data_IF_310155905129
#
_entry.id   IF_310155905129
#
_cell.length_a   1.000
_cell.length_b   1.000
_cell.length_c   1.000
_cell.angle_alpha   90.00
_cell.angle_beta   90.00
_cell.angle_gamma   90.00
#
_symmetry.space_group_name_H-M   'P 1'
#
loop_
_entity.id
_entity.type
_entity.pdbx_description
1 polymer ?
#
# COMPACT_ATOMS: atom_id res chain seq x y z
N UNK A 1 -16.78 -30.38 10.15
CA UNK A 1 -17.23 -30.30 9.34
C UNK A 1 -17.20 -29.02 9.09
N UNK A 2 -16.09 -27.97 8.06
CA UNK A 2 -16.43 -26.49 7.66
C UNK A 2 -17.99 -26.38 6.89
N UNK A 3 -18.37 -26.04 7.58
CA UNK A 3 -20.15 -25.66 6.55
C UNK A 3 -19.32 -23.96 6.50
N UNK A 4 -18.70 -23.52 5.33
CA UNK A 4 -18.73 -22.67 4.61
C UNK A 4 -19.82 -21.81 4.30
N UNK A 5 -21.06 -20.94 4.84
CA UNK A 5 -21.92 -20.20 4.47
C UNK A 5 -21.60 -19.03 3.88
N UNK A 6 -20.82 -18.59 3.17
CA UNK A 6 -21.03 -17.65 2.14
C UNK A 6 -22.10 -16.27 1.76
N UNK A 7 -23.02 -15.74 2.39
CA UNK A 7 -23.97 -15.06 1.62
C UNK A 7 -23.17 -13.67 1.01
N UNK A 8 -23.14 -13.81 -0.29
CA UNK A 8 -23.05 -12.45 -0.92
C UNK A 8 -21.62 -11.47 -0.86
N UNK A 9 -20.37 -11.56 -0.99
CA UNK A 9 -19.51 -10.22 -1.02
C UNK A 9 -19.93 -9.00 -1.09
N UNK A 10 -20.65 -8.06 -0.35
CA UNK A 10 -20.51 -6.72 -0.74
C UNK A 10 -19.25 -6.31 -0.13
N UNK A 11 -18.87 -5.30 -1.39
CA UNK A 11 -17.19 -5.20 -1.53
C UNK A 11 -16.78 -3.78 -0.20
N UNK A 12 -17.25 -4.12 0.79
CA UNK A 12 -16.75 -3.11 1.69
C UNK A 12 -16.87 -3.39 3.20
N UNK A 13 -17.88 -4.14 3.26
CA UNK A 13 -17.73 -4.73 4.54
C UNK A 13 -18.12 -6.37 4.91
N UNK A 14 -17.38 -7.27 5.85
CA UNK A 14 -17.76 -8.65 5.69
C UNK A 14 -17.89 -8.60 7.44
N UNK A 15 -18.79 -9.64 8.06
CA UNK A 15 -19.09 -9.90 9.24
C UNK A 15 -18.47 -11.51 9.09
N UNK A 16 -17.43 -12.03 10.37
CA UNK A 16 -16.66 -13.65 9.92
C UNK A 16 -17.33 -14.23 11.43
N UNK A 17 -18.09 -14.84 11.16
CA UNK A 17 -18.51 -15.68 12.82
C UNK A 17 -17.79 -16.79 12.98
N UNK A 18 -16.76 -16.87 13.79
CA UNK A 18 -16.37 -18.19 14.36
C UNK A 18 -17.08 -18.94 15.60
N UNK A 19 -17.71 -20.02 15.69
CA UNK A 19 -18.02 -20.68 16.59
C UNK A 19 -17.65 -22.24 16.84
N UNK A 20 -17.77 -22.98 18.02
CA UNK A 20 -17.27 -23.63 19.02
C UNK A 20 -18.07 -25.31 18.42
N UNK A 21 -18.97 -24.74 17.86
CA UNK A 21 -20.21 -25.71 17.45
C UNK A 21 -20.89 -26.36 18.64
N UNK A 22 -20.44 -25.83 20.15
CA UNK A 22 -21.85 -26.67 20.85
C UNK A 22 -23.00 -25.49 20.76
N UNK A 23 -22.75 -24.54 19.93
CA UNK A 23 -24.14 -23.52 19.91
C UNK A 23 -24.84 -23.84 18.69
N UNK A 24 -26.39 -24.62 19.08
CA UNK A 24 -27.09 -24.88 17.42
C UNK A 24 -27.09 -23.85 16.46
N UNK A 25 -26.31 -23.25 15.43
CA UNK A 25 -26.23 -22.83 14.06
C UNK A 25 -27.00 -22.43 13.20
N UNK A 26 -27.94 -22.74 13.34
CA UNK A 26 -29.27 -23.42 12.75
C UNK A 26 -29.95 -22.42 12.96
N UNK A 27 -30.14 -21.72 14.23
CA UNK A 27 -30.94 -20.69 14.83
C UNK A 27 -30.26 -19.08 14.27
N UNK A 28 -29.34 -18.91 14.45
CA UNK A 28 -28.61 -17.69 14.14
C UNK A 28 -28.33 -17.71 12.68
N UNK A 29 -27.67 -18.88 11.68
CA UNK A 29 -28.36 -18.46 10.27
C UNK A 29 -29.49 -18.21 9.96
N UNK A 30 -30.26 -18.77 10.17
CA UNK A 30 -31.76 -18.06 10.53
C UNK A 30 -32.34 -17.04 10.88
N UNK A 31 -31.97 -16.62 12.08
CA UNK A 31 -32.08 -14.92 12.32
C UNK A 31 -30.97 -13.99 11.77
N UNK A 32 -30.03 -14.42 11.20
CA UNK A 32 -29.17 -13.43 9.88
C UNK A 32 -29.71 -13.63 8.58
N UNK A 33 -30.05 -14.40 8.26
CA UNK A 33 -30.77 -14.90 7.14
C UNK A 33 -32.38 -14.06 6.92
N UNK A 34 -33.01 -13.65 7.91
CA UNK A 34 -34.02 -12.67 8.23
C UNK A 34 -33.74 -11.28 8.27
N UNK A 35 -32.56 -11.17 9.02
CA UNK A 35 -32.50 -9.78 8.76
C UNK A 35 -31.58 -8.72 7.48
N UNK A 36 -31.73 -9.45 6.56
CA UNK A 36 -31.51 -8.97 4.97
C UNK A 36 -30.29 -7.62 5.43
N UNK A 37 -29.40 -8.17 5.75
CA UNK A 37 -28.21 -6.69 6.12
C UNK A 37 -27.46 -6.70 4.64
N UNK A 38 -27.19 -5.57 4.18
CA UNK A 38 -26.70 -5.20 3.36
C UNK A 38 -25.31 -5.53 3.03
N UNK A 39 -24.89 -6.65 3.78
CA UNK A 39 -23.25 -7.26 4.36
C UNK A 39 -22.89 -8.25 3.94
N UNK A 40 -21.41 -8.76 3.62
CA UNK A 40 -21.19 -10.08 3.14
C UNK A 40 -20.96 -11.19 4.76
N UNK A 41 -22.09 -12.28 4.77
CA UNK A 41 -21.54 -12.90 6.10
C UNK A 41 -21.04 -14.23 5.67
N UNK A 42 -19.14 -14.13 6.45
CA UNK A 42 -19.00 -15.43 6.26
C UNK A 42 -19.20 -16.40 7.97
N UNK A 43 -19.65 -17.35 7.77
CA UNK A 43 -19.92 -18.24 8.94
C UNK A 43 -18.60 -19.29 8.51
N UNK A 44 -17.65 -19.58 9.89
CA UNK A 44 -16.93 -20.81 9.81
C UNK A 44 -17.02 -21.62 11.69
N UNK A 45 -17.40 -22.71 11.56
CA UNK A 45 -17.27 -23.73 12.13
C UNK A 45 -16.25 -24.73 12.70
N UNK A 46 -15.70 -24.38 13.66
CA UNK A 46 -14.21 -25.06 14.11
C UNK A 46 -14.74 -26.22 14.95
N UNK A 47 -15.32 -27.55 14.74
CA UNK A 47 -15.47 -28.37 15.55
C UNK A 47 -14.59 -28.87 17.13
N UNK A 48 -14.82 -28.47 18.34
CA UNK A 48 -14.19 -29.01 19.00
C UNK A 48 -13.81 -30.03 19.35
N UNK A 49 -12.90 -31.12 19.59
CA UNK A 49 -12.32 -32.27 19.66
C UNK A 49 -11.92 -32.38 21.14
N UNK A 50 -12.86 -32.88 22.26
CA UNK A 50 -12.07 -33.04 23.50
C UNK A 50 -10.80 -34.03 23.84
N UNK A 51 -10.96 -34.30 23.04
CA UNK A 51 -9.87 -35.75 22.91
C UNK A 51 -8.09 -35.54 22.07
N UNK A 52 -8.37 -34.26 21.41
CA UNK A 52 -7.25 -33.99 20.38
C UNK A 52 -7.49 -32.74 20.36
N UNK A 53 -6.53 -31.57 21.00
CA UNK A 53 -6.19 -30.26 21.03
C UNK A 53 -5.72 -29.71 20.23
N UNK A 54 -4.54 -31.06 19.74
CA UNK A 54 -3.91 -30.15 18.45
C UNK A 54 -4.51 -30.36 16.89
N UNK A 55 -5.95 -31.46 17.07
CA UNK A 55 -6.20 -31.44 15.60
C UNK A 55 -7.60 -30.00 15.65
N UNK A 56 -8.24 -29.49 17.13
CA UNK A 56 -8.44 -28.09 16.90
C UNK A 56 -7.73 -26.94 16.51
N UNK A 57 -6.49 -27.22 17.28
CA UNK A 57 -5.30 -25.75 16.49
C UNK A 57 -5.03 -26.02 15.08
N UNK A 58 -4.78 -27.08 14.57
CA UNK A 58 -4.97 -27.70 12.89
C UNK A 58 -6.28 -26.54 12.12
N UNK A 59 -7.33 -27.25 12.60
CA UNK A 59 -8.40 -26.62 11.71
C UNK A 59 -8.45 -25.36 12.20
N UNK A 60 -8.31 -24.55 13.47
CA UNK A 60 -8.23 -23.54 13.73
C UNK A 60 -7.19 -22.54 12.96
N UNK A 61 -6.13 -23.12 12.56
CA UNK A 61 -5.07 -22.47 11.61
C UNK A 61 -5.75 -21.93 10.30
N UNK A 62 -5.95 -23.44 10.04
CA UNK A 62 -6.81 -23.57 8.67
C UNK A 62 -7.63 -22.13 8.18
N UNK A 63 -8.40 -22.42 8.91
CA UNK A 63 -9.43 -21.32 8.74
C UNK A 63 -9.04 -19.89 9.15
N UNK A 64 -8.26 -19.62 10.20
CA UNK A 64 -7.39 -18.30 9.97
C UNK A 64 -6.72 -17.93 8.84
N UNK A 65 -6.26 -18.41 8.24
CA UNK A 65 -5.72 -18.66 7.29
C UNK A 65 -6.55 -18.09 6.10
N UNK A 66 -7.79 -19.17 5.80
CA UNK A 66 -8.79 -18.54 4.79
C UNK A 66 -9.13 -17.29 5.36
N UNK A 67 -9.54 -17.01 6.83
CA UNK A 67 -10.17 -15.62 7.09
C UNK A 67 -9.22 -14.21 6.63
N UNK A 68 -7.99 -14.58 6.98
CA UNK A 68 -6.99 -13.64 6.49
C UNK A 68 -6.69 -13.23 4.74
N UNK A 69 -6.98 -14.60 4.21
CA UNK A 69 -7.06 -14.32 2.57
C UNK A 69 -8.52 -13.38 2.29
N UNK A 70 -9.79 -13.73 2.94
CA UNK A 70 -11.08 -12.65 3.19
C UNK A 70 -10.53 -11.25 3.26
N UNK A 71 -9.78 -11.30 4.33
CA UNK A 71 -9.60 -10.09 4.81
C UNK A 71 -8.45 -8.96 4.38
N UNK A 72 -7.80 -9.87 3.14
CA UNK A 72 -7.24 -9.00 2.28
C UNK A 72 -7.42 -8.38 1.07
N UNK A 73 -8.57 -8.77 0.83
CA UNK A 73 -9.42 -8.89 0.09
C UNK A 73 -10.74 -7.48 0.39
N UNK A 74 -11.04 -7.10 1.74
CA UNK A 74 -12.11 -6.47 2.17
C UNK A 74 -11.52 -5.46 2.84
N UNK A 75 -12.15 -3.96 3.02
CA UNK A 75 -11.42 -2.98 4.00
C UNK A 75 -11.95 -2.96 5.05
N UNK A 76 -12.88 -3.49 5.74
CA UNK A 76 -13.55 -3.60 6.47
C UNK A 76 -14.31 -4.90 7.39
N UNK A 77 -13.25 -5.75 7.85
CA UNK A 77 -14.10 -6.60 8.48
C UNK A 77 -14.42 -6.85 9.96
N UNK A 78 -15.25 -7.52 10.17
CA UNK A 78 -15.89 -7.84 12.08
C UNK A 78 -15.99 -9.40 11.83
N UNK A 79 -15.25 -9.90 12.90
CA UNK A 79 -14.57 -10.86 13.94
C UNK A 79 -15.80 -11.17 14.65
N UNK A 80 -16.56 -11.88 14.68
CA UNK A 80 -17.45 -12.50 15.92
C UNK A 80 -17.15 -13.44 16.68
N UNK A 81 -16.42 -13.75 17.59
CA UNK A 81 -16.54 -15.24 18.19
C UNK A 81 -17.14 -15.36 19.25
N UNK A 82 -18.28 -17.05 19.22
CA UNK A 82 -18.76 -16.84 20.18
C UNK A 82 -18.59 -18.29 20.56
N UNK A 83 -17.83 -18.71 21.80
CA UNK A 83 -17.58 -19.62 22.62
C UNK A 83 -17.50 -19.57 24.11
N UNK A 84 -18.05 -20.80 24.58
CA UNK A 84 -17.91 -20.52 26.06
C UNK A 84 -17.30 -21.90 26.87
N UNK A 85 -15.85 -21.98 26.09
CA UNK A 85 -14.87 -22.87 26.15
C UNK A 85 -13.45 -21.75 26.16
N UNK A 86 -13.05 -21.69 27.22
CA UNK A 86 -11.76 -21.34 27.99
C UNK A 86 -10.48 -21.59 27.17
N UNK A 87 -10.65 -22.79 26.60
CA UNK A 87 -9.11 -23.49 26.17
C UNK A 87 -9.80 -23.35 24.07
N UNK A 88 -10.67 -22.91 23.66
CA UNK A 88 -10.85 -22.96 22.62
C UNK A 88 -10.55 -21.16 22.38
N UNK A 89 -11.27 -20.53 23.19
CA UNK A 89 -10.16 -19.06 22.95
C UNK A 89 -9.16 -18.76 23.36
N UNK A 90 -8.55 -19.35 24.10
CA UNK A 90 -6.81 -19.59 23.89
C UNK A 90 -6.12 -20.03 23.01
N UNK A 91 -6.79 -21.16 21.85
CA UNK A 91 -6.47 -21.47 20.77
C UNK A 91 -6.37 -20.44 19.87
N UNK A 92 -7.63 -19.83 20.11
CA UNK A 92 -8.23 -18.69 19.30
C UNK A 92 -7.21 -17.68 19.26
N UNK A 93 -6.95 -17.28 20.34
CA UNK A 93 -5.79 -16.39 20.24
C UNK A 93 -4.48 -16.18 19.70
N UNK A 94 -3.71 -17.84 20.43
CA UNK A 94 -2.68 -17.91 19.87
C UNK A 94 -2.36 -17.70 17.79
N UNK A 95 -3.70 -18.17 17.41
CA UNK A 95 -3.48 -18.76 16.28
C UNK A 95 -4.20 -17.30 15.61
N UNK A 96 -4.58 -16.62 16.06
CA UNK A 96 -5.15 -15.06 15.51
C UNK A 96 -3.89 -14.35 15.31
N UNK A 97 -2.99 -14.38 16.53
CA UNK A 97 -1.57 -13.59 16.63
C UNK A 97 -0.93 -14.17 15.67
N UNK A 98 -0.32 -15.34 15.42
CA UNK A 98 0.38 -16.02 14.91
C UNK A 98 0.28 -15.56 13.66
N UNK A 99 -1.38 -15.71 12.96
CA UNK A 99 -1.69 -15.98 11.62
C UNK A 99 -2.04 -14.26 10.96
N UNK A 100 -1.66 -13.62 12.23
CA UNK A 100 -2.00 -11.68 11.78
C UNK A 100 -3.28 -11.88 11.46
N UNK A 101 -4.33 -12.49 12.01
CA UNK A 101 -5.69 -12.67 11.70
C UNK A 101 -6.40 -10.78 11.78
N UNK A 102 -6.24 -10.77 13.25
CA UNK A 102 -6.79 -9.37 13.66
C UNK A 102 -5.45 -8.52 13.01
N UNK A 103 -5.93 -7.12 12.94
CA UNK A 103 -4.72 -5.95 12.60
C UNK A 103 -6.09 -5.03 13.42
N UNK A 104 -5.35 -3.51 13.11
CA UNK A 104 -5.58 -2.46 13.88
C UNK A 104 -7.31 -2.04 13.20
N UNK A 105 -7.46 -2.45 11.82
CA UNK A 105 -8.78 -2.02 11.40
C UNK A 105 -9.87 -3.28 11.63
N UNK A 106 -9.71 -4.53 11.72
CA UNK A 106 -10.20 -5.18 12.69
C UNK A 106 -11.19 -4.81 13.36
N UNK A 107 -12.98 -5.20 13.87
CA UNK A 107 -13.50 -5.43 14.78
C UNK A 107 -13.54 -6.51 15.53
N UNK A 108 -13.19 -7.17 16.55
CA UNK A 108 -13.19 -8.31 17.25
C UNK A 108 -14.83 -7.87 18.29
N UNK A 109 -15.65 -8.75 18.12
CA UNK A 109 -16.81 -8.98 18.92
C UNK A 109 -16.82 -10.43 19.71
N UNK A 110 -16.63 -10.55 20.90
CA UNK A 110 -16.97 -11.94 21.71
C UNK A 110 -17.60 -12.03 22.16
N UNK A 111 -18.10 -13.14 21.93
CA UNK A 111 -19.93 -13.53 22.77
C UNK A 111 -19.59 -14.55 23.82
N UNK A 112 -19.55 -14.67 25.34
CA UNK A 112 -19.00 -15.85 26.43
C UNK A 112 -19.86 -15.54 27.21
N UNK A 113 -19.83 -17.09 28.11
CA UNK A 113 -20.75 -16.96 29.41
C UNK A 113 -19.89 -17.47 30.45
N UNK A 114 -18.62 -16.90 30.33
CA UNK A 114 -17.34 -17.64 30.84
C UNK A 114 -16.82 -16.09 31.72
N UNK A 115 -16.63 -16.30 33.25
CA UNK A 115 -16.20 -15.59 34.39
C UNK A 115 -15.23 -14.98 33.62
N UNK A 116 -15.40 -13.19 34.20
CA UNK A 116 -14.22 -12.54 33.64
C UNK A 116 -12.68 -13.26 33.71
N UNK A 117 -12.69 -13.92 35.29
CA UNK A 117 -11.35 -14.43 36.01
C UNK A 117 -10.52 -15.22 34.71
N UNK A 118 -11.39 -16.11 33.79
CA UNK A 118 -11.18 -17.33 32.92
C UNK A 118 -10.49 -16.01 31.61
N UNK A 119 -10.64 -15.34 31.46
CA UNK A 119 -10.44 -14.13 29.92
C UNK A 119 -9.52 -13.23 29.67
N UNK A 120 -8.56 -13.80 31.31
CA UNK A 120 -7.32 -13.32 31.46
C UNK A 120 -6.28 -13.14 29.98
N UNK A 121 -6.55 -14.60 29.61
CA UNK A 121 -5.74 -15.60 28.50
C UNK A 121 -6.06 -14.68 27.17
N UNK A 122 -7.08 -13.68 27.05
CA UNK A 122 -7.31 -13.12 26.07
C UNK A 122 -7.38 -11.54 26.08
N UNK A 123 -6.52 -11.25 26.89
CA UNK A 123 -6.17 -9.46 27.59
C UNK A 123 -5.37 -9.00 26.50
N UNK A 124 -4.54 -10.02 25.93
CA UNK A 124 -3.58 -9.32 24.95
C UNK A 124 -4.46 -8.96 23.88
N UNK A 125 -5.08 -10.07 23.27
CA UNK A 125 -5.35 -9.70 22.64
C UNK A 125 -6.88 -8.37 21.96
N UNK A 126 -7.99 -8.10 23.30
CA UNK A 126 -8.66 -7.42 23.31
C UNK A 126 -7.45 -5.68 24.18
N UNK A 127 -6.26 -6.05 24.01
CA UNK A 127 -5.49 -4.51 24.44
C UNK A 127 -5.05 -4.71 22.74
N UNK A 128 -4.90 -5.09 22.32
CA UNK A 128 -4.07 -4.91 21.00
C UNK A 128 -4.92 -4.18 19.47
N UNK A 129 -6.43 -4.73 20.02
CA UNK A 129 -7.29 -4.48 18.91
C UNK A 129 -8.73 -3.61 19.45
N UNK A 130 -9.51 -3.26 18.38
CA UNK A 130 -10.57 -3.10 18.67
C UNK A 130 -11.56 -3.73 18.97
N UNK A 131 -11.75 -4.03 19.99
CA UNK A 131 -12.46 -5.31 20.64
C UNK A 131 -13.24 -5.26 21.90
N UNK A 132 -14.84 -5.98 21.43
CA UNK A 132 -15.31 -5.85 22.52
C UNK A 132 -16.03 -7.11 23.29
N UNK A 133 -16.23 -7.33 24.52
CA UNK A 133 -16.42 -8.55 25.35
C UNK A 133 -18.05 -8.46 25.69
N UNK A 134 -18.69 -9.42 25.14
CA UNK A 134 -20.44 -9.65 25.73
C UNK A 134 -20.80 -10.49 26.36
N UNK A 135 -20.65 -10.34 27.78
CA UNK A 135 -21.06 -11.38 28.91
C UNK A 135 -21.99 -11.77 29.06
N UNK A 136 -22.91 -13.33 28.35
CA UNK A 136 -24.01 -13.70 28.41
C UNK A 136 -24.45 -14.21 29.38
N UNK A 137 -24.49 -13.11 30.60
CA UNK A 137 -25.41 -13.49 31.70
C UNK A 137 -26.96 -13.68 31.91
N UNK A 138 -27.62 -13.56 32.34
CA UNK A 138 -29.21 -13.39 32.49
C UNK A 138 -29.49 -12.00 32.87
N UNK A 139 -28.84 -11.24 32.95
CA UNK A 139 -28.16 -9.51 33.03
C UNK A 139 -28.07 -9.21 31.69
N UNK A 140 -27.88 -9.59 30.66
CA UNK A 140 -27.47 -9.37 29.21
C UNK A 140 -26.45 -8.06 29.82
N UNK A 141 -25.34 -7.96 30.27
CA UNK A 141 -24.15 -6.90 30.01
C UNK A 141 -23.51 -7.03 29.22
N UNK A 142 -22.83 -5.80 28.78
CA UNK A 142 -22.62 -6.00 27.98
C UNK A 142 -20.85 -4.97 28.36
N UNK A 143 -20.06 -5.57 28.06
CA UNK A 143 -18.50 -5.31 28.78
C UNK A 143 -17.80 -4.42 27.56
N UNK A 144 -16.64 -3.73 27.93
CA UNK A 144 -15.91 -3.63 26.91
C UNK A 144 -14.40 -3.59 28.07
N UNK A 145 -13.49 -4.21 28.01
CA UNK A 145 -12.01 -3.76 28.33
C UNK A 145 -11.24 -3.12 28.07
N UNK A 146 -11.42 -1.60 28.98
CA UNK A 146 -10.39 -0.67 29.28
C UNK A 146 -9.82 -0.93 29.72
N UNK A 147 -8.39 -0.71 30.02
CA UNK A 147 -7.58 -0.37 31.22
C UNK A 147 -7.83 -1.37 32.55
N UNK A 148 -7.52 -2.70 32.45
CA UNK A 148 -7.25 -3.64 33.64
C UNK A 148 -8.89 -4.00 33.90
N UNK A 149 -9.94 -2.96 33.93
CA UNK A 149 -11.11 -3.32 34.41
C UNK A 149 -12.07 -3.15 33.56
N UNK A 150 -13.09 -4.02 33.53
CA UNK A 150 -14.35 -4.28 32.65
C UNK A 150 -15.81 -3.23 32.66
N UNK A 151 -15.49 -2.10 31.43
CA UNK A 151 -16.36 -1.29 31.59
C UNK A 151 -18.21 -1.72 31.30
N UNK A 152 -18.96 -1.58 31.70
CA UNK A 152 -20.25 -2.27 31.38
C UNK A 152 -20.54 -0.71 30.67
N UNK A 153 -20.84 -1.14 29.23
CA UNK A 153 -21.41 -0.26 28.05
C UNK A 153 -22.80 -0.43 27.86
N UNK A 154 -23.36 -1.17 28.01
CA UNK A 154 -24.80 -2.00 27.98
C UNK A 154 -25.58 -2.96 28.63
N UNK A 155 -26.65 -2.89 28.05
CA UNK A 155 -27.28 -4.03 28.92
C UNK A 155 -28.40 -4.65 28.04
N UNK A 156 -28.19 -5.36 27.57
CA UNK A 156 -29.59 -5.98 26.80
C UNK A 156 -30.58 -7.12 27.68
N UNK A 157 -31.89 -6.71 27.19
CA UNK A 157 -32.86 -7.74 27.99
C UNK A 157 -34.14 -8.32 27.24
N UNK A 158 -34.01 -9.40 27.37
CA UNK A 158 -34.92 -9.65 26.28
C UNK A 158 -36.03 -9.44 26.01
N UNK A 159 -36.54 -8.32 27.08
CA UNK A 159 -37.63 -7.44 27.28
C UNK A 159 -37.88 -6.24 26.53
N UNK A 160 -36.80 -5.72 26.92
CA UNK A 160 -36.27 -4.22 26.52
C UNK A 160 -35.39 -3.92 25.47
N UNK A 161 -34.90 -5.02 24.86
CA UNK A 161 -34.04 -5.26 23.95
C UNK A 161 -32.73 -4.36 24.53
N UNK A 162 -31.93 -3.95 23.75
CA UNK A 162 -30.41 -3.03 24.26
C UNK A 162 -31.11 -2.26 24.14
N UNK A 163 -30.34 -1.66 25.28
CA UNK A 163 -30.35 -0.32 26.33
C UNK A 163 -28.45 0.31 26.60
N UNK A 164 -28.24 0.81 26.13
CA UNK A 164 -27.18 2.04 26.54
C UNK A 164 -27.20 2.53 27.47
N UNK A 165 -25.99 2.12 28.69
CA UNK A 165 -25.79 2.73 30.08
C UNK A 165 -24.72 3.95 29.83
N UNK A 166 -23.69 4.01 28.76
CA UNK A 166 -22.67 4.90 29.07
C UNK A 166 -22.84 5.84 27.45
N UNK A 167 -22.22 6.98 27.59
CA UNK A 167 -22.26 8.06 27.07
C UNK A 167 -21.56 7.69 25.52
N UNK A 168 -19.92 6.33 26.14
CA UNK A 168 -18.58 6.42 25.53
C UNK A 168 -19.59 5.73 24.08
N UNK A 169 -18.32 6.10 23.43
CA UNK A 169 -18.61 5.08 21.86
C UNK A 169 -18.37 3.50 22.52
N UNK A 170 -19.06 2.41 21.44
CA UNK A 170 -18.85 1.21 21.29
C UNK A 170 -17.29 0.32 21.52
N UNK A 171 -16.64 1.24 20.54
CA UNK A 171 -15.11 1.11 20.00
C UNK A 171 -14.64 2.28 20.37
N UNK A 172 -14.55 2.72 21.77
CA UNK A 172 -13.50 3.78 21.66
C UNK A 172 -12.32 4.00 21.05
N UNK A 173 -11.96 4.78 20.52
CA UNK A 173 -10.74 4.96 19.91
C UNK A 173 -9.72 4.92 21.09
N UNK A 174 -8.93 3.36 21.02
CA UNK A 174 -7.83 2.82 21.97
C UNK A 174 -6.86 3.90 21.68
N UNK A 175 -6.35 4.54 20.66
CA UNK A 175 -5.27 5.18 20.81
C UNK A 175 -5.17 6.71 20.38
N UNK A 176 -5.99 7.31 21.53
CA UNK A 176 -6.26 8.75 21.87
C UNK A 176 -5.09 9.04 22.47
N UNK A 177 -4.04 8.63 23.53
CA UNK A 177 -2.95 8.76 23.74
C UNK A 177 -2.28 7.84 24.72
N UNK A 178 -1.04 7.84 24.57
CA UNK A 178 -0.14 7.03 25.86
C UNK A 178 -0.44 7.92 26.72
N UNK A 179 -0.62 6.64 27.83
CA UNK A 179 -1.04 7.61 29.20
C UNK A 179 0.26 7.79 30.15
N UNK A 180 1.56 7.06 29.47
CA UNK A 180 2.81 7.32 29.61
C UNK A 180 3.56 7.92 28.48
N UNK A 181 4.65 8.29 28.63
CA UNK A 181 5.43 8.67 27.56
C UNK A 181 6.34 7.20 27.29
N UNK A 182 5.57 6.23 26.54
CA UNK A 182 6.66 5.27 25.95
C UNK A 182 7.69 5.95 25.38
N UNK A 183 9.00 5.14 25.06
CA UNK A 183 10.37 5.51 24.20
C UNK A 183 10.12 4.44 23.17
N UNK A 184 9.78 4.33 22.25
CA UNK A 184 9.81 3.47 20.90
C UNK A 184 10.75 3.67 19.86
N UNK A 185 11.27 2.55 19.75
CA UNK A 185 12.14 2.55 18.88
C UNK A 185 11.77 2.32 17.27
N UNK A 186 12.72 3.37 16.81
CA UNK A 186 11.99 3.69 15.09
C UNK A 186 13.39 3.72 14.27
N UNK A 187 13.05 2.79 13.33
CA UNK A 187 13.71 2.18 12.20
C UNK A 187 13.83 3.07 10.98
N UNK A 188 14.88 3.56 10.84
CA UNK A 188 14.89 4.93 9.45
C UNK A 188 15.98 4.71 8.96
N UNK A 189 16.11 4.86 7.93
CA UNK A 189 17.61 5.04 6.82
C UNK A 189 18.48 6.62 7.60
N UNK A 190 20.08 6.03 7.49
CA UNK A 190 21.11 6.53 7.47
C UNK A 190 20.45 8.28 7.06
N UNK A 191 20.43 8.48 5.75
CA UNK A 191 20.19 9.34 5.34
C UNK A 191 18.87 10.40 5.90
N UNK A 192 18.07 9.88 6.04
CA UNK A 192 16.52 10.44 7.02
C UNK A 192 16.87 11.54 7.97
N UNK A 193 17.87 10.09 9.09
CA UNK A 193 18.04 10.52 10.79
C UNK A 193 19.46 11.85 10.28
N UNK A 194 19.94 11.57 9.38
CA UNK A 194 21.10 13.03 9.44
C UNK A 194 20.31 14.36 8.48
N UNK A 195 19.53 14.31 8.31
CA UNK A 195 18.73 15.50 7.68
C UNK A 195 18.15 16.25 9.04
N UNK A 196 17.40 15.34 9.62
CA UNK A 196 16.89 15.36 10.91
C UNK A 196 17.72 16.20 11.90
N UNK A 197 19.03 15.87 12.10
CA UNK A 197 19.91 15.82 13.56
C UNK A 197 20.99 17.49 12.24
N UNK A 198 20.99 17.74 11.29
CA UNK A 198 21.75 19.07 10.45
C UNK A 198 20.88 20.29 11.23
N UNK A 199 21.90 21.02 11.86
CA UNK A 199 21.41 22.10 12.48
C UNK A 199 21.77 23.33 11.45
N UNK A 200 21.80 22.85 10.11
CA UNK A 200 22.17 23.78 8.83
C UNK A 200 20.83 24.35 8.31
N UNK A 201 20.14 25.31 8.22
CA UNK A 201 19.00 26.01 8.23
C UNK A 201 19.09 26.06 6.51
N UNK A 202 19.81 25.28 5.65
CA UNK A 202 20.22 24.96 4.43
C UNK A 202 19.87 23.89 3.57
N UNK A 203 19.76 23.14 4.84
CA UNK A 203 19.28 21.32 4.57
C UNK A 203 17.79 21.30 3.90
N UNK A 204 17.51 20.71 2.81
CA UNK A 204 16.90 20.42 2.14
C UNK A 204 16.02 19.76 3.41
N UNK A 205 14.64 19.91 3.52
CA UNK A 205 13.44 19.55 4.73
C UNK A 205 13.63 18.67 5.34
N UNK A 206 13.62 18.88 6.71
CA UNK A 206 13.39 17.74 7.87
C UNK A 206 12.55 16.98 7.80
N UNK A 207 12.33 15.91 7.46
CA UNK A 207 10.77 15.20 7.88
C UNK A 207 10.78 14.96 8.96
N UNK A 208 9.73 16.37 9.36
CA UNK A 208 9.03 15.97 11.15
C UNK A 208 7.98 15.09 10.95
N UNK A 209 7.47 14.27 10.27
CA UNK A 209 6.53 13.14 10.45
C UNK A 209 6.71 12.12 11.80
N UNK A 210 7.78 11.95 12.49
CA UNK A 210 7.76 11.50 13.69
C UNK A 210 7.74 12.35 14.58
N UNK A 211 8.41 13.72 14.94
CA UNK A 211 7.93 14.70 15.88
C UNK A 211 6.39 14.70 15.74
N UNK A 212 6.29 14.81 15.03
CA UNK A 212 4.29 15.22 14.68
C UNK A 212 3.31 13.59 15.01
N UNK A 213 3.75 12.78 15.24
CA UNK A 213 3.35 11.83 15.63
C UNK A 213 3.71 11.51 17.26
N UNK A 214 5.12 11.49 17.62
CA UNK A 214 5.21 11.71 18.50
C UNK A 214 4.77 12.94 19.89
N UNK A 215 4.42 14.09 19.05
CA UNK A 215 3.89 15.42 20.11
C UNK A 215 2.05 15.02 19.70
N UNK A 216 1.38 14.19 18.73
CA UNK A 216 0.31 13.91 18.86
C UNK A 216 -0.44 12.42 19.62
N UNK A 217 0.51 11.61 19.67
CA UNK A 217 0.21 10.29 20.60
C UNK A 217 0.76 10.38 21.90
N UNK A 218 1.73 11.45 22.18
CA UNK A 218 2.23 11.57 23.35
C UNK A 218 3.49 10.25 23.71
N UNK A 219 4.37 10.13 22.39
CA UNK A 219 5.36 9.26 23.14
C UNK A 219 7.13 10.23 22.68
N UNK A 220 7.90 9.43 23.49
CA UNK A 220 9.21 9.80 22.95
C UNK A 220 10.02 8.55 22.31
N UNK A 221 10.80 9.21 21.21
CA UNK A 221 11.53 8.17 20.59
C UNK A 221 12.97 7.82 20.28
N UNK A 222 13.76 6.74 19.61
CA UNK A 222 15.33 6.94 19.33
C UNK A 222 14.70 6.20 18.03
N UNK A 223 15.74 6.52 17.33
CA UNK A 223 16.33 6.09 15.87
C UNK A 223 17.24 4.47 16.15
N UNK A 224 17.23 4.03 15.20
CA UNK A 224 17.33 2.41 15.34
C UNK A 224 17.96 2.26 13.52
N UNK A 225 18.98 1.82 12.86
CA UNK A 225 19.18 1.49 11.52
C UNK A 225 20.01 0.26 11.62
N UNK A 226 19.56 0.07 10.45
CA UNK A 226 19.72 -1.67 9.86
C UNK A 226 21.15 -1.44 9.44
N UNK A 227 21.82 -2.45 9.84
CA UNK A 227 23.20 -2.59 10.03
C UNK A 227 23.80 -2.78 8.56
N UNK A 228 22.40 -3.54 7.54
CA UNK A 228 23.05 -3.93 6.24
C UNK A 228 22.68 -2.35 5.24
N UNK A 229 22.07 -1.20 5.89
CA UNK A 229 21.93 0.02 5.03
C UNK A 229 20.59 -0.02 4.05
N UNK A 230 19.67 -1.32 4.24
CA UNK A 230 19.02 -1.42 3.85
C UNK A 230 17.13 -1.56 4.01
N UNK A 231 16.72 -1.44 2.87
CA UNK A 231 14.99 -1.20 2.72
C UNK A 231 14.45 -2.38 3.85
N UNK A 232 14.60 -3.50 2.98
CA UNK A 232 14.50 -4.70 3.45
C UNK A 232 13.76 -5.72 2.27
N UNK A 233 14.16 -6.83 2.25
CA UNK A 233 14.04 -7.72 0.94
C UNK A 233 13.60 -9.24 1.71
N UNK A 234 12.86 -10.23 0.89
CA UNK A 234 12.54 -11.35 1.85
C UNK A 234 13.83 -11.69 1.36
N UNK A 235 14.00 -13.02 2.31
CA UNK A 235 15.94 -14.12 2.09
C UNK A 235 15.32 -15.32 1.36
N UNK A 236 15.61 -16.00 1.15
CA UNK A 236 15.70 -16.88 0.71
C UNK A 236 15.20 -18.32 2.01
N UNK A 237 15.51 -17.80 3.22
CA UNK A 237 15.23 -18.45 4.94
C UNK A 237 13.73 -18.10 4.72
N UNK A 238 13.01 -16.93 4.30
CA UNK A 238 11.70 -16.85 4.60
C UNK A 238 11.88 -15.54 5.50
N UNK A 239 13.10 -15.14 6.04
CA UNK A 239 13.41 -13.86 6.64
C UNK A 239 13.29 -12.34 5.81
N UNK A 240 13.39 -11.37 6.73
CA UNK A 240 13.24 -10.23 5.91
C UNK A 240 15.04 -9.75 6.28
N UNK A 241 15.53 -8.68 5.81
CA UNK A 241 16.65 -7.97 5.76
C UNK A 241 16.36 -6.35 6.35
N UNK A 242 17.56 -5.76 6.30
CA UNK A 242 16.62 -4.11 6.37
C UNK A 242 15.91 -3.90 8.02
N UNK A 243 15.79 -2.43 7.11
CA UNK A 243 14.52 -2.08 7.92
C UNK A 243 13.39 -2.81 8.60
N UNK A 244 13.11 -3.58 7.42
CA UNK A 244 11.70 -4.69 7.23
C UNK A 244 12.19 -5.50 8.23
N UNK A 245 12.87 -5.79 8.22
CA UNK A 245 13.35 -6.98 9.09
C UNK A 245 13.57 -6.77 10.38
N UNK A 246 14.19 -5.71 11.08
CA UNK A 246 13.50 -4.90 12.32
C UNK A 246 13.00 -4.51 13.11
N UNK A 247 11.97 -4.06 12.21
CA UNK A 247 10.50 -4.35 12.67
C UNK A 247 9.48 -5.45 12.81
N UNK A 248 9.92 -6.72 11.76
CA UNK A 248 9.59 -8.12 11.56
C UNK A 248 9.94 -8.69 13.23
N UNK A 249 11.15 -8.74 13.15
CA UNK A 249 11.94 -9.14 14.43
C UNK A 249 11.61 -8.18 16.40
N UNK A 250 10.70 -7.13 15.83
CA UNK A 250 10.37 -6.70 16.80
C UNK A 250 11.42 -5.68 17.57
N UNK A 251 13.18 -5.92 16.75
CA UNK A 251 14.26 -4.66 17.20
C UNK A 251 13.50 -3.68 17.37
N UNK A 252 12.15 -2.96 16.31
CA UNK A 252 12.14 -1.65 16.04
C UNK A 252 10.62 -1.99 16.16
N UNK A 253 9.91 -0.84 16.91
CA UNK A 253 8.79 -0.75 16.93
C UNK A 253 7.92 -0.97 15.70
N UNK A 254 8.10 0.67 15.10
CA UNK A 254 7.98 1.16 13.58
C UNK A 254 8.79 1.33 12.91
N UNK A 255 9.27 1.41 11.52
CA UNK A 255 9.60 2.10 10.83
C UNK A 255 9.14 3.33 10.07
N UNK A 256 9.73 4.11 9.85
CA UNK A 256 9.86 5.42 8.92
C UNK A 256 10.75 5.87 8.01
N UNK A 257 10.14 5.75 6.48
CA UNK A 257 10.81 6.38 5.28
C UNK A 257 10.01 5.91 3.77
N UNK A 258 10.58 5.97 2.82
CA UNK A 258 10.08 6.09 1.46
C UNK A 258 9.76 4.10 1.24
N UNK A 259 8.88 3.85 2.12
CA UNK A 259 8.78 2.36 1.56
C UNK A 259 7.67 2.48 0.79
N UNK A 260 8.69 1.71 -0.16
CA UNK A 260 7.22 1.03 -1.16
C UNK A 260 6.38 0.11 -0.96
N UNK A 261 4.99 -0.08 -1.18
CA UNK A 261 3.88 -0.90 -0.35
C UNK A 261 4.26 -1.65 -1.59
N UNK A 262 4.58 -3.14 -1.05
CA UNK A 262 4.63 -4.56 -1.68
C UNK A 262 4.22 -5.49 -0.81
N UNK A 263 3.72 -6.59 -1.51
CA UNK A 263 2.96 -7.52 -1.45
C UNK A 263 3.65 -8.44 -0.23
N UNK A 264 5.03 -8.85 -0.76
CA UNK A 264 5.86 -9.57 -0.06
C UNK A 264 6.15 -8.72 1.30
N UNK A 265 6.59 -7.64 1.61
CA UNK A 265 6.23 -6.73 2.70
C UNK A 265 5.21 -7.08 3.97
N UNK A 266 4.11 -6.58 2.93
CA UNK A 266 2.58 -6.74 3.66
C UNK A 266 2.25 -8.29 4.91
N UNK A 267 3.29 -9.63 4.42
CA UNK A 267 3.11 -10.80 5.12
C UNK A 267 3.60 -10.46 6.50
N UNK A 268 4.38 -9.58 6.13
CA UNK A 268 5.46 -9.60 7.77
C UNK A 268 5.24 -8.55 8.43
N UNK A 269 4.50 -7.27 7.81
CA UNK A 269 4.25 -6.10 8.71
C UNK A 269 2.93 -5.38 7.76
N UNK A 270 2.64 -3.90 8.54
CA UNK A 270 1.27 -3.39 8.47
C UNK A 270 1.59 -2.15 8.29
N UNK A 271 0.97 -1.32 6.87
CA UNK A 271 1.05 0.08 6.42
C UNK A 271 -0.07 0.84 6.96
N UNK A 272 0.69 2.12 7.39
CA UNK A 272 0.16 2.83 7.51
C UNK A 272 -0.70 3.31 6.04
N UNK A 273 -1.95 3.88 5.82
CA UNK A 273 -1.66 5.08 4.50
C UNK A 273 -0.98 5.56 3.96
N UNK A 274 -0.75 5.75 2.86
CA UNK A 274 0.07 6.36 2.01
C UNK A 274 0.46 7.79 1.92
N UNK A 275 1.29 8.67 2.94
CA UNK A 275 1.46 10.10 2.72
C UNK A 275 1.98 10.32 1.54
N UNK A 276 2.23 9.47 0.99
CA UNK A 276 3.32 10.04 -0.53
C UNK A 276 2.64 8.74 -1.52
N UNK A 277 2.20 9.49 -2.68
CA UNK A 277 1.72 8.48 -3.90
C UNK A 277 3.11 9.14 -5.06
N UNK A 278 4.05 8.35 -5.71
CA UNK A 278 5.15 8.47 -6.51
C UNK A 278 5.06 7.61 -7.52
N UNK A 279 5.17 8.64 -8.91
CA UNK A 279 5.35 7.46 -10.47
C UNK A 279 6.64 6.82 -10.49
N UNK A 280 6.62 5.84 -11.14
CA UNK A 280 7.94 5.22 -11.77
C UNK A 280 7.99 6.59 -13.28
N UNK A 281 9.16 7.04 -13.11
CA UNK A 281 9.58 7.92 -13.92
C UNK A 281 11.21 7.85 -14.20
N UNK A 282 10.93 7.39 -16.05
CA UNK A 282 12.41 7.65 -16.25
C UNK A 282 12.99 8.73 -16.62
N UNK A 283 14.37 8.72 -15.64
CA UNK A 283 15.60 10.19 -16.28
C UNK A 283 15.79 9.42 -17.22
N UNK A 284 15.98 10.64 -18.65
CA UNK A 284 17.02 10.33 -19.77
C UNK A 284 17.88 11.44 -19.41
N UNK A 285 19.26 11.50 -19.50
CA UNK A 285 20.26 12.29 -19.75
C UNK A 285 19.63 12.95 -20.70
N UNK A 286 19.43 14.67 -20.67
CA UNK A 286 19.74 15.45 -21.71
C UNK A 286 20.80 15.28 -22.44
N UNK A 287 20.84 14.90 -23.69
CA UNK A 287 22.30 15.28 -24.56
C UNK A 287 21.82 16.72 -24.71
N UNK A 288 24.30 16.73 -24.97
CA UNK A 288 23.99 18.61 -25.38
C UNK A 288 23.68 18.55 -26.68
N UNK A 289 22.98 19.30 -27.67
CA UNK A 289 22.49 20.06 -28.71
C UNK A 289 24.10 19.97 -29.21
N UNK A 290 23.93 18.53 -29.99
CA UNK A 290 25.23 18.30 -31.01
C UNK A 290 25.25 19.83 -32.16
N UNK A 291 25.67 20.31 -32.27
CA UNK A 291 26.08 22.03 -32.75
C UNK A 291 27.20 21.12 -34.45
N UNK A 292 26.36 21.16 -35.16
CA UNK A 292 26.79 20.61 -36.29
C UNK A 292 27.35 22.09 -37.47
N UNK A 293 28.53 22.44 -37.48
CA UNK A 293 29.19 23.48 -38.48
C UNK A 293 27.66 23.29 -40.20
N UNK A 294 27.96 22.12 -40.20
CA UNK A 294 27.48 21.58 -41.78
C UNK A 294 26.14 21.76 -41.71
N UNK A 295 25.28 21.63 -40.77
CA UNK A 295 23.85 21.39 -40.31
C UNK A 295 22.92 22.25 -41.64
N UNK A 296 23.79 23.54 -42.18
CA UNK A 296 22.70 24.24 -43.44
C UNK A 296 23.15 22.92 -44.60
N UNK A 297 23.39 22.12 -44.74
CA UNK A 297 24.14 21.37 -45.73
C UNK A 297 22.61 20.25 -45.90
N UNK A 298 22.32 19.69 -44.70
CA UNK A 298 21.43 18.49 -44.39
C UNK A 298 20.12 18.90 -44.34
N UNK A 299 19.15 19.90 -44.90
CA UNK A 299 17.93 19.95 -45.61
C UNK A 299 17.49 19.62 -46.43
N UNK A 300 18.48 19.68 -47.43
CA UNK A 300 18.66 19.03 -48.67
C UNK A 300 19.43 17.49 -48.82
N UNK A 301 18.38 16.15 -49.73
CA UNK A 301 19.54 15.07 -49.44
C UNK A 301 20.24 15.04 -51.00
N UNK A 302 21.42 14.52 -50.35
CA UNK A 302 23.02 14.09 -51.45
C UNK A 302 22.18 14.06 -52.96
N UNK A 303 21.23 13.56 -52.99
CA UNK A 303 21.19 13.27 -54.55
C UNK A 303 20.54 14.43 -55.19
N UNK A 304 19.85 15.68 -54.52
CA UNK A 304 19.43 17.00 -54.53
C UNK A 304 20.42 18.13 -55.22
N UNK A 305 21.58 17.91 -53.82
CA UNK A 305 22.75 18.54 -54.25
C UNK A 305 23.77 18.06 -55.52
N UNK A 306 23.48 17.07 -55.95
CA UNK A 306 24.10 16.42 -57.13
C UNK A 306 23.45 16.61 -58.45
N UNK A 307 22.44 16.77 -58.34
CA UNK A 307 21.03 17.31 -59.50
C UNK A 307 21.48 18.55 -59.56
N UNK A 308 21.58 19.50 -58.61
CA UNK A 308 22.22 20.92 -58.45
C UNK A 308 23.55 20.92 -59.35
N UNK A 309 24.36 20.70 -59.16
CA UNK A 309 26.00 20.86 -59.55
C UNK A 309 25.48 20.14 -61.05
N UNK A 310 24.65 19.04 -61.09
CA UNK A 310 24.63 18.62 -62.54
C UNK A 310 23.79 19.52 -63.54
N UNK A 311 22.90 20.16 -63.01
CA UNK A 311 22.28 21.58 -63.82
C UNK A 311 23.10 23.06 -64.36
N UNK A 312 23.99 22.91 -62.55
CA UNK A 312 24.98 24.18 -62.86
C UNK A 312 25.81 23.64 -63.80
N UNK A 313 26.26 22.57 -64.31
CA UNK A 313 27.31 22.11 -65.72
C UNK A 313 26.49 21.98 -67.32
N UNK A 314 25.21 22.19 -66.77
CA UNK A 314 24.54 21.44 -68.35
C UNK A 314 24.01 22.49 -68.81
N UNK A 315 23.40 23.84 -67.81
CA UNK A 315 23.00 24.99 -68.25
C UNK A 315 24.13 25.80 -69.19
N UNK A 316 25.06 26.25 -68.96
CA UNK A 316 26.26 26.91 -69.12
C UNK A 316 26.49 25.79 -70.52
N UNK A 317 26.78 25.10 -70.51
CA UNK A 317 27.09 23.95 -71.84
C UNK A 317 26.45 23.94 -72.91
N UNK A 318 24.95 23.78 -72.70
CA UNK A 318 23.66 24.26 -73.17
C UNK A 318 23.77 25.51 -74.53
N UNK A 319 23.96 26.20 -73.44
CA UNK A 319 23.75 28.03 -74.07
C UNK A 319 25.38 28.24 -74.49
N UNK A 320 26.44 27.78 -74.34
CA UNK A 320 27.72 27.72 -75.05
C UNK A 320 27.19 26.93 -76.36
N UNK A 321 26.59 26.13 -76.69
CA UNK A 321 26.53 25.13 -77.61
C UNK A 321 25.57 25.40 -78.71
N UNK A 322 24.57 26.30 -77.66
CA UNK A 322 22.85 26.62 -78.88
C UNK A 322 23.47 27.67 -79.94
N UNK A 323 24.55 28.92 -79.72
CA UNK A 323 25.03 29.51 -81.00
C UNK A 323 25.53 29.01 -82.34
N UNK A 324 26.25 27.95 -82.07
CA UNK A 324 27.13 27.40 -83.02
C UNK A 324 25.85 26.25 -83.54
N UNK A 325 24.87 26.13 -83.16
CA UNK A 325 23.77 25.24 -84.25
C UNK A 325 22.60 26.53 -84.63
N UNK A 326 22.74 27.00 -84.11
CA UNK A 326 21.82 28.47 -84.71
C UNK A 326 22.35 30.30 -84.91
N UNK A 327 22.75 30.00 -85.57
CA UNK A 327 23.88 30.72 -86.64
C UNK A 327 22.93 32.34 -86.58
N UNK A 328 22.98 33.23 -85.70
CA UNK A 328 21.76 34.35 -85.79
C UNK A 328 22.80 35.43 -86.58
N UNK A 329 22.25 36.25 -87.22
CA UNK A 329 22.97 37.17 -88.19
C UNK A 329 23.41 38.36 -87.69
N UNK A 330 24.01 38.89 -86.43
CA UNK A 330 24.05 39.88 -85.54
C UNK A 330 25.11 40.07 -85.06
N UNK A 331 26.12 41.30 -85.19
CA UNK A 331 27.46 41.54 -84.94
C UNK A 331 27.68 41.84 -83.37
N UNK A 332 27.22 40.83 -82.34
CA UNK A 332 27.75 40.61 -81.21
C UNK A 332 28.88 40.34 -80.83
N UNK A 333 29.70 40.66 -80.17
CA UNK A 333 30.94 40.43 -79.49
C UNK A 333 30.59 39.53 -78.40
N UNK A 334 30.27 38.33 -78.55
CA UNK A 334 30.25 37.60 -77.12
C UNK A 334 31.02 36.95 -76.66
N UNK A 335 31.51 37.52 -75.17
CA UNK A 335 32.36 37.24 -74.04
C UNK A 335 32.00 35.95 -73.44
N UNK A 336 32.04 34.68 -73.59
CA UNK A 336 31.38 33.57 -72.91
C UNK A 336 32.27 33.74 -71.33
N UNK A 337 32.77 34.80 -71.03
CA UNK A 337 32.75 35.16 -69.27
C UNK A 337 31.71 35.52 -68.54
N UNK A 338 31.15 36.53 -69.89
CA UNK A 338 29.83 37.45 -69.55
C UNK A 338 28.45 36.65 -69.15
N UNK A 339 28.40 35.02 -70.08
CA UNK A 339 27.55 34.87 -70.06
C UNK A 339 27.57 33.84 -69.10
N UNK A 340 28.73 33.28 -68.41
CA UNK A 340 28.92 32.61 -66.95
C UNK A 340 28.54 33.42 -66.16
N UNK A 341 28.76 34.85 -65.91
CA UNK A 341 29.14 35.85 -65.03
C UNK A 341 27.01 36.29 -64.82
N UNK A 342 26.78 36.67 -66.44
CA UNK A 342 25.12 36.40 -66.17
C UNK A 342 24.48 35.10 -65.62
N UNK A 343 24.88 33.92 -65.61
CA UNK A 343 24.12 32.61 -65.36
C UNK A 343 24.62 32.84 -63.51
N UNK A 344 25.70 33.33 -63.39
CA UNK A 344 25.94 33.40 -61.63
C UNK A 344 24.81 34.31 -60.62
N UNK A 345 25.01 35.51 -61.84
CA UNK A 345 23.65 36.48 -60.80
C UNK A 345 22.39 36.11 -61.21
N UNK A 346 21.74 35.02 -62.18
CA UNK A 346 20.54 34.66 -62.21
C UNK A 346 20.24 33.60 -61.30
N UNK A 347 21.25 32.85 -61.04
CA UNK A 347 21.36 31.56 -59.70
C UNK A 347 21.20 32.04 -58.50
N UNK A 348 22.41 33.53 -57.82
CA UNK A 348 22.31 34.14 -56.84
C UNK A 348 20.97 35.18 -57.10
N UNK A 349 20.28 35.35 -57.75
CA UNK A 349 19.00 36.04 -57.84
C UNK A 349 19.44 37.54 -57.55
N UNK A 350 20.57 37.76 -58.13
CA UNK A 350 21.11 39.34 -57.50
C UNK A 350 20.93 40.14 -59.51
N UNK A 351 20.29 40.54 -59.42
CA UNK A 351 19.55 41.07 -61.24
C UNK A 351 20.69 42.45 -61.50
#
# INVERSE_FOLDING_TARGET
>A
MLFLVTLVPDTRSSIIMLTDATTNVTSFVNTFLSLKLDRGISFFEVAWDVQDSNVTHLQLSKVVDEVRWLRQMLWSVTVVVVSDNPLFLAAFSDCSSKGRLLMWSTRLLIFTRLPVSQLQILHKILSMMNAMLVHMNDSGKVLSTWDDKPLCLARWTPGNGFSITTKLPFFPAKYTRFLQEPTLAVATESFHSQQVQSNNPNSRSKDHTTDYLAQSMNFRYRYVHANDGTFGSKQQDGSFSGLVGLVAREEADFAIGPFAYTASRAEVLDYAWPTIIQYLTILGGRGRPEIDPWGFVLPLATSVWVSILVALLLVPSVMCVLPYCFPVNENVTRSWVMDIFTMVRVILQQG
#
